data_IF_375140367347
#
_entry.id   IF_375140367347
#
_cell.length_a   1.000
_cell.length_b   1.000
_cell.length_c   1.000
_cell.angle_alpha   90.00
_cell.angle_beta   90.00
_cell.angle_gamma   90.00
#
_symmetry.space_group_name_H-M   'P 1'
#
loop_
_entity.id
_entity.type
_entity.pdbx_description
1 polymer ?
#
# COMPACT_ATOMS: atom_id res chain seq x y z
N UNK A 1 21.42 -27.82 -3.32
CA UNK A 1 20.84 -26.62 -2.30
C UNK A 1 19.69 -26.42 -3.22
N UNK A 2 18.18 -26.85 -2.00
CA UNK A 2 16.73 -26.39 -2.55
C UNK A 2 16.74 -24.84 -2.60
N UNK A 3 16.66 -24.02 -3.36
CA UNK A 3 16.24 -22.56 -3.33
C UNK A 3 15.28 -22.81 -3.92
N UNK A 4 14.61 -21.29 -3.71
CA UNK A 4 13.15 -20.78 -3.97
C UNK A 4 13.35 -19.29 -4.43
N UNK A 5 12.56 -18.48 -5.52
CA UNK A 5 12.42 -17.54 -6.07
C UNK A 5 11.49 -16.88 -4.85
N UNK A 6 12.08 -15.44 -4.75
CA UNK A 6 10.88 -15.04 -3.86
C UNK A 6 10.26 -13.81 -5.02
N UNK A 7 8.98 -14.31 -4.84
CA UNK A 7 7.76 -13.41 -5.40
C UNK A 7 7.78 -12.04 -5.21
N UNK A 8 8.12 -11.20 -4.12
CA UNK A 8 8.57 -9.89 -4.09
C UNK A 8 9.68 -9.30 -4.64
N UNK A 9 10.55 -10.10 -4.74
CA UNK A 9 11.50 -9.13 -5.22
C UNK A 9 12.78 -10.13 -6.36
N UNK A 10 12.19 -11.13 -6.91
CA UNK A 10 12.64 -12.18 -7.39
C UNK A 10 14.12 -12.78 -6.98
N UNK A 11 14.84 -12.25 -5.68
CA UNK A 11 15.85 -12.75 -5.43
C UNK A 11 15.41 -14.43 -4.91
N UNK A 12 16.91 -14.91 -5.18
CA UNK A 12 17.01 -16.45 -5.07
C UNK A 12 17.47 -16.86 -3.04
N UNK A 13 16.42 -17.35 -2.54
CA UNK A 13 16.61 -17.26 -1.45
C UNK A 13 16.54 -19.23 -0.99
N UNK A 14 17.02 -19.48 0.11
CA UNK A 14 16.85 -20.61 0.84
C UNK A 14 15.25 -21.03 0.94
N UNK A 15 14.98 -22.79 0.40
CA UNK A 15 13.59 -23.32 0.12
C UNK A 15 13.42 -22.73 1.94
N UNK A 16 14.06 -22.91 2.95
CA UNK A 16 13.99 -23.27 4.28
C UNK A 16 13.15 -21.59 4.65
N UNK A 17 13.92 -21.01 4.05
CA UNK A 17 14.09 -19.43 5.06
C UNK A 17 12.44 -19.20 4.72
N UNK A 18 12.09 -18.26 6.35
CA UNK A 18 10.87 -18.04 6.73
C UNK A 18 10.39 -16.56 6.04
N UNK A 19 11.69 -15.85 6.07
CA UNK A 19 11.59 -14.56 5.36
C UNK A 19 12.59 -14.26 3.92
N UNK A 20 12.09 -13.43 3.21
CA UNK A 20 12.90 -12.95 2.49
C UNK A 20 14.56 -11.74 3.23
N UNK A 21 15.42 -12.15 2.98
CA UNK A 21 16.71 -11.66 3.71
C UNK A 21 16.40 -10.09 3.00
N UNK A 22 16.12 -9.99 1.75
CA UNK A 22 16.05 -8.72 0.54
C UNK A 22 15.25 -7.97 0.35
N UNK A 23 13.56 -8.35 1.16
CA UNK A 23 13.11 -7.59 0.87
C UNK A 23 12.11 -7.62 2.21
N UNK A 24 12.21 -8.77 2.69
CA UNK A 24 11.44 -9.07 4.02
C UNK A 24 10.42 -9.91 4.06
N UNK A 25 9.95 -9.87 2.40
CA UNK A 25 8.65 -10.97 2.38
C UNK A 25 8.57 -12.23 3.71
N UNK A 26 7.22 -12.26 3.67
CA UNK A 26 7.30 -13.84 4.84
C UNK A 26 6.75 -15.41 4.14
N UNK A 27 7.45 -16.29 3.95
CA UNK A 27 7.90 -17.29 3.10
C UNK A 27 6.42 -18.32 4.25
N UNK A 28 6.31 -18.25 5.74
CA UNK A 28 5.28 -18.69 6.71
C UNK A 28 3.97 -18.81 6.11
N UNK A 29 3.60 -17.32 5.59
CA UNK A 29 2.02 -17.56 5.13
C UNK A 29 2.05 -18.34 3.99
N UNK A 30 2.70 -18.85 2.85
CA UNK A 30 2.47 -19.67 1.94
C UNK A 30 2.93 -20.91 2.35
N UNK A 31 3.32 -21.37 3.26
CA UNK A 31 3.53 -22.63 3.90
C UNK A 31 2.00 -23.24 4.53
N UNK A 32 1.36 -22.21 5.12
CA UNK A 32 0.23 -22.90 6.26
C UNK A 32 -1.16 -23.20 5.14
N UNK A 33 -0.84 -22.71 3.57
CA UNK A 33 -1.72 -22.85 2.74
C UNK A 33 -1.26 -24.02 1.67
N UNK A 34 -0.30 -25.17 2.22
CA UNK A 34 0.05 -26.21 1.74
C UNK A 34 0.02 -27.26 2.28
N UNK A 35 -0.84 -27.55 3.21
CA UNK A 35 -0.80 -29.15 4.04
C UNK A 35 -2.32 -29.25 3.99
N UNK A 36 -2.79 -29.42 3.17
CA UNK A 36 -4.54 -29.96 3.36
C UNK A 36 -5.76 -29.03 3.17
N UNK A 37 -6.43 -29.45 1.72
CA UNK A 37 -7.54 -28.76 1.69
C UNK A 37 -7.63 -27.85 0.51
N UNK A 38 -7.80 -27.55 -0.78
CA UNK A 38 -8.24 -27.00 -1.50
C UNK A 38 -9.15 -25.74 -1.22
N UNK A 39 -9.83 -25.66 -0.33
CA UNK A 39 -11.23 -24.61 0.15
C UNK A 39 -11.03 -23.31 0.82
N UNK A 40 -10.25 -22.36 -0.28
CA UNK A 40 -10.20 -21.43 -0.17
C UNK A 40 -12.06 -20.55 0.39
N UNK A 41 -11.79 -20.29 1.53
CA UNK A 41 -13.34 -19.27 2.12
C UNK A 41 -12.44 -18.33 1.22
N UNK A 42 -13.01 -17.96 -0.31
CA UNK A 42 -12.94 -16.52 -0.99
C UNK A 42 -11.63 -16.04 -0.84
N UNK A 43 -10.76 -16.83 -1.16
CA UNK A 43 -9.33 -16.18 -1.99
C UNK A 43 -8.14 -15.02 -1.01
N UNK A 44 -8.16 -15.48 0.30
CA UNK A 44 -7.21 -14.03 1.19
C UNK A 44 -6.25 -14.63 1.15
N UNK A 45 -5.22 -13.94 0.55
CA UNK A 45 -3.64 -13.94 0.65
C UNK A 45 -3.39 -13.19 1.89
N UNK A 46 -4.70 -12.00 2.78
CA UNK A 46 -3.20 -11.42 3.39
C UNK A 46 -4.87 -11.29 4.68
N UNK A 47 -4.04 -10.69 5.80
CA UNK A 47 -4.92 -10.47 6.78
C UNK A 47 -5.05 -8.85 7.39
N UNK A 48 -5.58 -8.47 6.52
CA UNK A 48 -6.16 -7.28 6.77
C UNK A 48 -6.61 -6.70 7.97
N UNK A 49 -7.26 -7.36 8.92
CA UNK A 49 -7.85 -7.24 9.97
C UNK A 49 -6.62 -7.51 11.28
N UNK A 50 -5.28 -7.16 10.78
CA UNK A 50 -4.59 -8.04 11.65
C UNK A 50 -4.48 -6.37 12.84
N UNK A 51 -4.17 -7.20 13.88
CA UNK A 51 -4.17 -6.01 15.26
C UNK A 51 -3.08 -4.68 14.80
N UNK A 52 -3.65 -3.86 15.10
CA UNK A 52 -2.61 -2.17 14.64
C UNK A 52 -1.62 -2.59 16.04
N UNK A 53 -0.03 -2.36 15.32
CA UNK A 53 0.83 -2.83 16.40
C UNK A 53 0.93 -2.05 18.07
N UNK A 54 1.66 -2.01 18.85
CA UNK A 54 1.30 -1.29 20.05
C UNK A 54 2.38 -0.39 19.94
N UNK A 55 2.11 1.04 19.80
CA UNK A 55 2.70 2.20 19.87
C UNK A 55 3.72 2.47 20.99
N UNK A 56 4.98 2.21 20.64
CA UNK A 56 6.36 2.14 21.90
C UNK A 56 6.51 3.82 22.04
N UNK A 57 5.59 4.90 21.72
CA UNK A 57 5.90 6.11 21.63
C UNK A 57 4.17 6.58 21.70
N UNK A 58 4.10 8.00 22.22
CA UNK A 58 2.75 8.61 21.88
C UNK A 58 3.21 10.25 21.36
N UNK A 59 2.67 10.13 20.55
CA UNK A 59 3.02 11.70 19.01
C UNK A 59 2.50 11.77 18.18
N UNK A 60 2.73 12.52 17.59
CA UNK A 60 1.86 12.91 15.86
C UNK A 60 3.08 12.57 15.34
N UNK A 61 2.40 11.37 14.35
CA UNK A 61 3.07 10.67 13.47
C UNK A 61 3.71 9.95 13.40
N UNK A 62 3.05 9.17 14.85
CA UNK A 62 4.58 8.00 15.60
C UNK A 62 4.29 7.03 14.54
N UNK A 63 2.88 6.18 14.12
CA UNK A 63 2.39 5.10 13.18
C UNK A 63 3.33 5.38 11.99
N UNK A 64 3.19 6.97 11.32
CA UNK A 64 3.94 7.03 9.69
C UNK A 64 5.31 6.61 9.61
N UNK A 65 5.89 6.41 10.79
CA UNK A 65 7.55 5.81 11.00
C UNK A 65 7.83 4.70 9.87
N UNK A 66 8.80 4.52 9.47
CA UNK A 66 9.23 3.19 8.13
C UNK A 66 9.23 2.46 9.22
N UNK A 67 9.59 2.19 10.61
CA UNK A 67 9.36 1.07 11.52
C UNK A 67 8.03 0.64 12.01
N UNK A 68 7.15 1.45 11.95
CA UNK A 68 6.02 1.40 12.09
C UNK A 68 4.86 0.51 11.24
N UNK A 69 5.15 1.44 9.88
CA UNK A 69 4.42 0.98 8.68
C UNK A 69 4.76 -0.52 8.35
N UNK A 70 5.95 -0.65 8.24
CA UNK A 70 6.59 -2.02 8.05
C UNK A 70 6.42 -3.22 8.71
N UNK A 71 6.38 -3.45 10.32
CA UNK A 71 5.85 -3.95 11.11
C UNK A 71 4.27 -3.82 10.75
N UNK A 72 3.53 -3.26 10.77
CA UNK A 72 1.93 -3.42 10.62
C UNK A 72 1.48 -4.49 9.17
N UNK A 73 2.46 -3.58 7.94
CA UNK A 73 2.80 -4.56 6.83
C UNK A 73 2.66 -5.60 7.17
N UNK A 74 4.28 -5.90 7.50
CA UNK A 74 4.34 -7.54 7.91
C UNK A 74 3.51 -8.41 8.59
N UNK A 75 2.74 -8.01 9.30
CA UNK A 75 1.63 -8.36 10.28
C UNK A 75 0.11 -8.59 10.02
N UNK A 76 0.29 -7.92 8.23
CA UNK A 76 -0.81 -8.20 7.59
C UNK A 76 -0.40 -9.10 6.69
N UNK A 77 0.78 -9.18 6.59
CA UNK A 77 1.45 -10.56 5.27
C UNK A 77 2.19 -9.97 4.11
N UNK A 78 2.31 -8.72 3.95
CA UNK A 78 2.70 -7.68 3.00
C UNK A 78 4.41 -7.79 3.19
N UNK A 79 4.79 -7.62 2.16
CA UNK A 79 6.77 -6.85 2.60
C UNK A 79 6.77 -5.95 3.70
N UNK A 80 8.01 -5.72 4.16
CA UNK A 80 8.01 -4.67 5.23
C UNK A 80 8.68 -3.66 4.64
N UNK A 81 8.96 -3.38 2.92
CA UNK A 81 8.96 -2.27 2.96
C UNK A 81 8.31 -1.13 2.55
N UNK A 82 9.05 0.03 2.73
CA UNK A 82 8.29 1.48 2.92
C UNK A 82 9.19 2.89 1.75
N UNK A 83 10.30 2.16 0.88
CA UNK A 83 9.58 2.41 -0.21
C UNK A 83 9.24 2.45 -1.41
N UNK A 84 7.73 1.93 -0.77
CA UNK A 84 6.77 1.51 -1.99
C UNK A 84 5.49 1.74 -1.38
N UNK A 85 5.47 3.51 -0.46
CA UNK A 85 4.50 4.30 -0.14
C UNK A 85 4.09 5.51 -0.20
N UNK A 86 3.19 5.33 -0.55
CA UNK A 86 2.49 7.02 -0.59
C UNK A 86 1.39 7.55 0.22
N UNK A 87 1.53 8.18 1.42
CA UNK A 87 0.33 9.13 1.73
C UNK A 87 -0.42 10.24 1.17
N UNK A 88 -1.56 9.78 1.20
CA UNK A 88 -2.66 10.48 0.61
C UNK A 88 -3.80 10.68 1.12
N UNK A 89 -4.65 11.59 0.93
CA UNK A 89 -6.49 11.67 1.71
C UNK A 89 -7.33 12.19 0.79
N UNK A 90 -8.67 11.83 1.21
CA UNK A 90 -9.97 11.97 0.41
C UNK A 90 -9.87 13.47 -0.64
N UNK A 91 -10.13 13.42 -2.15
CA UNK A 91 -10.33 14.70 -2.42
C UNK A 91 -11.30 15.36 -2.16
N UNK A 92 -11.23 16.59 -1.80
CA UNK A 92 -12.39 16.94 -0.77
C UNK A 92 -13.67 18.00 -1.41
N UNK A 93 -13.49 18.32 -3.10
CA UNK A 93 -14.48 18.33 -3.58
C UNK A 93 -15.02 17.55 -4.57
N UNK A 94 -16.68 17.54 -3.54
CA UNK A 94 -17.74 17.18 -3.75
C UNK A 94 -17.84 15.45 -3.83
N UNK A 95 -19.07 14.96 -2.93
CA UNK A 95 -19.30 13.74 -1.76
C UNK A 95 -18.63 12.65 -3.89
N UNK A 96 -17.49 11.79 -3.01
CA UNK A 96 -17.07 10.81 -3.62
C UNK A 96 -17.91 9.61 -3.78
N UNK A 97 -18.59 9.85 -5.58
CA UNK A 97 -19.58 8.97 -6.06
C UNK A 97 -18.75 7.47 -5.87
N UNK A 98 -17.77 7.00 -4.96
CA UNK A 98 -17.65 5.51 -4.91
C UNK A 98 -17.93 4.60 -4.28
N UNK A 99 -18.49 3.56 -4.60
CA UNK A 99 -19.13 1.91 -3.87
C UNK A 99 -17.51 1.64 -3.15
N UNK A 100 -16.42 2.20 -3.46
CA UNK A 100 -15.39 1.85 -2.71
C UNK A 100 -14.66 2.28 -1.51
N UNK A 101 -15.82 3.53 -1.52
CA UNK A 101 -15.66 4.40 -0.31
C UNK A 101 -16.27 4.48 0.86
N UNK A 102 -17.61 3.99 0.79
CA UNK A 102 -18.25 3.43 2.48
C UNK A 102 -18.00 2.25 2.75
N UNK A 103 -16.92 2.07 2.30
CA UNK A 103 -16.23 0.51 2.95
C UNK A 103 -15.09 1.01 4.26
N UNK A 104 -14.43 2.23 3.74
CA UNK A 104 -13.18 3.01 4.33
C UNK A 104 -13.43 4.65 5.26
N UNK A 105 -14.12 4.06 6.28
CA UNK A 105 -14.35 5.57 7.07
C UNK A 105 -12.95 6.30 7.78
N UNK A 106 -11.61 5.83 7.10
CA UNK A 106 -10.60 7.30 7.21
C UNK A 106 -10.73 8.26 6.60
N UNK A 107 -10.39 9.22 6.56
CA UNK A 107 -10.04 10.45 5.91
C UNK A 107 -8.45 10.80 4.96
N UNK A 108 -7.45 9.43 5.53
CA UNK A 108 -6.04 9.60 5.46
C UNK A 108 -6.18 8.37 5.58
N UNK A 109 -4.80 8.35 4.55
CA UNK A 109 -4.43 7.04 3.67
C UNK A 109 -2.85 6.86 3.81
N UNK A 110 -2.11 5.25 3.99
CA UNK A 110 -1.12 5.03 3.72
C UNK A 110 -1.21 4.13 2.26
N UNK A 111 -1.03 4.54 0.96
CA UNK A 111 -1.31 3.31 -0.31
C UNK A 111 0.23 2.73 -0.48
N UNK A 112 -0.04 1.71 -0.13
CA UNK A 112 1.03 0.61 -0.40
C UNK A 112 1.23 -0.14 -1.58
N UNK A 113 2.36 0.16 -2.63
CA UNK A 113 2.37 -0.57 -3.46
C UNK A 113 2.53 -1.80 -3.75
N UNK A 114 2.06 -3.10 -3.63
CA UNK A 114 2.66 -4.13 -3.77
C UNK A 114 2.37 -4.88 -5.29
N UNK A 115 3.22 -6.15 -5.22
CA UNK A 115 3.34 -6.73 -6.20
C UNK A 115 1.91 -6.73 -7.41
N UNK A 116 0.79 -7.51 -6.30
CA UNK A 116 -0.35 -7.91 -6.78
C UNK A 116 -1.56 -6.81 -6.70
N UNK A 117 -1.49 -5.48 -6.30
CA UNK A 117 -2.30 -4.78 -5.67
C UNK A 117 -1.68 -3.66 -5.17
N UNK A 118 -2.90 -2.58 -4.32
CA UNK A 118 -2.63 -1.78 -3.55
C UNK A 118 -3.45 -2.01 -2.15
N UNK A 119 -1.92 -2.01 -0.94
CA UNK A 119 -2.95 -1.75 0.21
C UNK A 119 -3.16 -0.71 0.45
N UNK A 120 -4.29 -0.33 1.46
CA UNK A 120 -4.53 0.95 1.76
C UNK A 120 -4.68 0.52 3.79
N UNK A 121 -3.89 1.47 3.89
CA UNK A 121 -3.88 1.27 5.47
C UNK A 121 -4.57 2.68 5.76
N UNK A 122 -5.56 2.55 6.79
CA UNK A 122 -6.39 3.78 7.53
C UNK A 122 -5.60 4.41 8.64
N UNK A 123 -5.82 5.78 8.52
CA UNK A 123 -5.14 6.94 9.37
C UNK A 123 -5.95 8.02 10.12
N UNK A 124 -5.91 7.65 11.01
CA UNK A 124 -6.64 8.85 12.17
C UNK A 124 -5.80 10.18 11.63
N UNK A 125 -6.92 11.34 12.69
CA UNK A 125 -6.07 12.66 12.44
C UNK A 125 -4.99 13.10 13.08
N UNK A 126 -4.28 12.17 13.98
CA UNK A 126 -2.90 12.87 14.32
C UNK A 126 -1.43 11.67 13.66
N UNK A 127 -2.18 10.85 12.66
CA UNK A 127 -1.67 9.96 12.18
C UNK A 127 -1.03 8.62 12.32
N UNK A 128 -2.07 8.11 13.28
CA UNK A 128 -2.14 6.33 13.66
C UNK A 128 -2.70 5.93 12.68
N UNK A 129 -2.30 4.68 12.88
CA UNK A 129 -3.44 3.44 12.42
C UNK A 129 -4.66 3.02 13.02
N UNK A 130 -5.62 3.43 12.19
CA UNK A 130 -7.16 3.34 12.77
C UNK A 130 -7.49 1.34 12.84
N UNK A 131 -6.47 0.45 12.12
CA UNK A 131 -7.29 -0.94 11.78
C UNK A 131 -7.95 -1.42 10.86
N UNK A 132 -8.64 0.07 10.07
CA UNK A 132 -9.29 -0.13 9.30
C UNK A 132 -8.54 -0.02 7.74
N UNK A 133 -8.16 -1.01 6.94
CA UNK A 133 -7.77 -1.00 5.63
C UNK A 133 -8.28 -1.69 4.86
N UNK A 134 -7.84 -1.54 3.63
CA UNK A 134 -8.30 -2.58 2.70
C UNK A 134 -7.37 -2.81 1.31
N UNK A 135 -7.61 -3.85 0.45
CA UNK A 135 -6.72 -3.74 -0.59
C UNK A 135 -7.49 -3.87 -1.86
N UNK A 136 -6.75 -3.54 -2.68
CA UNK A 136 -7.57 -3.63 -4.01
C UNK A 136 -6.62 -4.25 -5.27
N UNK A 137 -6.96 -5.65 -5.57
CA UNK A 137 -6.02 -6.37 -6.48
C UNK A 137 -5.97 -5.91 -7.61
N UNK A 138 -4.36 -5.58 -8.48
CA UNK A 138 -4.36 -5.35 -10.07
C UNK A 138 -5.17 -5.76 -10.84
N UNK A 139 -5.96 -6.85 -11.02
CA UNK A 139 -7.06 -7.09 -11.48
C UNK A 139 -8.54 -6.79 -11.32
N UNK A 140 -8.24 -5.43 -10.36
CA UNK A 140 -9.76 -4.67 -10.25
C UNK A 140 -8.76 -3.50 -10.71
N UNK A 141 -7.76 -3.02 -10.64
CA UNK A 141 -7.68 -1.57 -10.98
C UNK A 141 -7.47 -2.06 -12.87
N UNK A 142 -8.63 -0.70 -13.48
CA UNK A 142 -8.21 -0.59 -14.88
C UNK A 142 -7.47 0.28 -15.26
N UNK A 143 -7.56 1.36 -14.33
CA UNK A 143 -6.71 2.93 -14.79
C UNK A 143 -5.90 3.43 -13.46
N UNK A 144 -4.51 4.04 -13.65
CA UNK A 144 -3.79 4.61 -12.47
C UNK A 144 -3.33 5.75 -13.39
N UNK A 145 -4.06 6.82 -12.40
CA UNK A 145 -3.68 8.98 -13.31
C UNK A 145 -3.01 9.30 -11.97
N UNK A 146 -2.14 9.91 -12.02
CA UNK A 146 -1.54 10.96 -11.40
C UNK A 146 -1.28 12.13 -12.09
N UNK A 147 -2.00 12.91 -11.23
CA UNK A 147 -1.82 14.61 -11.66
C UNK A 147 -0.89 15.50 -10.97
N UNK A 148 0.04 16.48 -11.60
CA UNK A 148 0.64 17.13 -11.16
C UNK A 148 -0.17 18.77 -11.78
N UNK A 149 -0.69 19.69 -10.96
CA UNK A 149 -1.16 21.19 -11.21
C UNK A 149 -1.06 22.07 -10.13
N UNK A 150 -2.15 23.21 -10.40
CA UNK A 150 -1.96 24.22 -9.50
C UNK A 150 -2.26 23.89 -7.97
N UNK A 151 -0.91 23.50 -7.19
CA UNK A 151 -0.93 23.50 -6.10
C UNK A 151 -2.46 22.14 -5.54
N UNK A 152 -1.70 21.13 -6.32
CA UNK A 152 -2.55 20.19 -5.79
C UNK A 152 -2.03 19.06 -7.12
N UNK A 153 -1.64 17.68 -6.12
CA UNK A 153 -1.19 16.50 -6.98
C UNK A 153 -2.49 15.45 -6.03
N UNK A 154 -3.03 14.90 -7.59
CA UNK A 154 -4.02 14.18 -7.59
C UNK A 154 -4.02 12.66 -8.05
N UNK A 155 -4.18 11.60 -7.22
CA UNK A 155 -4.26 10.11 -7.83
C UNK A 155 -5.60 9.92 -7.98
N UNK A 156 -5.61 9.34 -8.99
CA UNK A 156 -6.88 8.95 -9.68
C UNK A 156 -6.74 7.04 -10.12
N UNK A 157 -7.69 6.56 -9.00
CA UNK A 157 -7.75 5.04 -9.66
C UNK A 157 -9.27 4.76 -9.88
N UNK A 158 -9.39 3.99 -11.32
CA UNK A 158 -10.12 3.44 -11.81
C UNK A 158 -10.72 1.89 -11.58
N UNK A 159 -11.41 1.67 -10.82
CA UNK A 159 -11.05 -0.06 -10.87
C UNK A 159 -13.02 -0.59 -11.19
N UNK A 160 -13.01 -1.87 -11.26
CA UNK A 160 -14.38 -2.30 -11.52
C UNK A 160 -15.52 -2.03 -10.35
N UNK A 161 -14.68 -1.52 -8.80
CA UNK A 161 -15.66 -0.97 -8.00
C UNK A 161 -16.08 0.06 -8.28
N UNK A 162 -15.31 1.18 -8.90
CA UNK A 162 -15.76 2.36 -8.92
C UNK A 162 -14.67 3.26 -8.72
N UNK A 163 -14.61 4.57 -9.14
CA UNK A 163 -13.46 5.68 -8.99
C UNK A 163 -12.86 6.23 -7.57
N UNK A 164 -11.76 6.14 -7.70
CA UNK A 164 -11.38 6.66 -6.61
C UNK A 164 -10.50 8.04 -6.87
N UNK A 165 -10.60 9.26 -6.07
CA UNK A 165 -9.88 10.77 -6.10
C UNK A 165 -9.39 10.62 -4.68
N UNK A 166 -7.76 10.53 -4.33
CA UNK A 166 -6.45 11.06 -3.52
C UNK A 166 -6.29 12.72 -3.93
N UNK A 167 -6.42 13.23 -2.75
CA UNK A 167 -4.83 14.08 -2.96
C UNK A 167 -3.95 13.59 -2.29
N UNK A 168 -2.89 14.31 -2.81
CA UNK A 168 -0.96 13.40 -2.25
C UNK A 168 -0.22 14.51 -2.17
N UNK A 169 -0.02 15.33 -0.93
CA UNK A 169 1.04 15.62 -0.21
C UNK A 169 2.40 15.62 -0.99
N UNK A 170 3.60 16.89 -0.96
CA UNK A 170 4.66 16.47 -1.23
C UNK A 170 5.38 16.20 -0.57
N UNK A 171 5.34 16.62 0.75
CA UNK A 171 6.10 16.35 2.06
C UNK A 171 4.77 15.91 3.35
N UNK A 172 5.57 15.28 4.14
CA UNK A 172 4.79 15.31 5.93
C UNK A 172 6.02 15.60 6.38
N UNK A 173 5.49 16.73 7.48
CA UNK A 173 6.37 17.07 8.59
C UNK A 173 6.80 15.89 9.02
N UNK A 174 8.24 16.31 9.38
CA UNK A 174 9.27 14.83 9.57
C UNK A 174 9.30 13.41 9.31
N UNK A 175 8.93 13.48 8.09
CA UNK A 175 8.60 11.99 7.44
C UNK A 175 9.20 12.16 5.61
N UNK A 176 10.51 11.96 5.27
CA UNK A 176 11.27 12.03 4.22
C UNK A 176 10.78 11.02 2.95
N UNK A 177 9.78 10.10 3.56
CA UNK A 177 9.82 9.29 2.44
C UNK A 177 8.79 9.67 1.96
N UNK A 178 7.48 10.43 1.99
CA UNK A 178 6.49 10.89 0.89
C UNK A 178 7.12 11.72 -0.31
N UNK A 179 8.24 12.06 0.31
CA UNK A 179 8.76 13.20 -1.45
C UNK A 179 10.10 12.00 -1.80
N UNK A 180 10.56 11.28 -1.26
CA UNK A 180 11.22 10.09 -1.96
C UNK A 180 10.71 9.24 -2.71
N UNK A 181 9.54 8.83 -2.44
CA UNK A 181 8.59 7.71 -2.88
C UNK A 181 7.66 8.30 -4.13
N UNK A 182 7.26 9.64 -3.44
CA UNK A 182 6.66 10.65 -4.91
C UNK A 182 7.96 11.00 -6.59
N UNK A 183 8.76 10.71 -6.26
CA UNK A 183 10.36 10.95 -6.94
C UNK A 183 10.17 9.20 -7.79
N UNK A 184 9.92 8.47 -7.58
CA UNK A 184 9.75 7.08 -7.90
C UNK A 184 8.22 6.50 -8.21
N UNK A 185 7.55 7.66 -8.29
CA UNK A 185 6.40 6.99 -8.43
C UNK A 185 6.10 6.32 -9.84
N UNK A 186 6.61 6.46 -10.65
CA UNK A 186 6.92 5.64 -12.37
C UNK A 186 6.90 4.27 -11.69
N UNK A 187 8.11 4.07 -11.19
CA UNK A 187 8.74 2.95 -11.16
C UNK A 187 7.43 2.04 -9.93
N UNK A 188 6.70 2.61 -8.83
CA UNK A 188 5.92 2.32 -8.14
C UNK A 188 4.45 1.58 -8.77
N UNK A 189 4.35 2.45 -10.12
CA UNK A 189 2.94 2.42 -10.65
C UNK A 189 3.19 1.83 -12.25
N UNK A 190 4.33 1.71 -12.10
CA UNK A 190 4.75 0.97 -14.20
C UNK A 190 4.03 -0.59 -14.05
N UNK A 191 3.61 -1.14 -13.73
CA UNK A 191 2.58 -2.51 -13.81
C UNK A 191 0.64 -1.74 -14.33
N UNK A 192 0.44 -0.43 -13.91
CA UNK A 192 -0.50 -0.10 -13.60
C UNK A 192 -0.73 1.08 -15.04
N UNK A 193 -0.87 0.57 -16.31
CA UNK A 193 -1.41 1.00 -17.39
C UNK A 193 -1.44 2.67 -17.31
N UNK A 194 -0.80 3.47 -17.28
CA UNK A 194 -0.32 4.80 -16.59
C UNK A 194 -0.72 5.81 -17.71
N UNK A 195 -1.78 6.30 -17.62
CA UNK A 195 -1.72 7.98 -18.36
C UNK A 195 -0.68 9.27 -17.90
N UNK A 196 0.20 9.19 -17.63
CA UNK A 196 1.02 10.34 -16.89
C UNK A 196 0.30 11.51 -17.89
N UNK A 197 -0.09 12.90 -17.71
CA UNK A 197 -0.27 13.89 -18.77
C UNK A 197 0.91 14.57 -18.33
N UNK A 198 1.44 14.36 -18.63
CA UNK A 198 2.71 15.21 -19.68
C UNK A 198 2.55 16.58 -19.82
N UNK A 199 2.01 17.93 -18.89
CA UNK A 199 1.85 19.17 -19.48
C UNK A 199 2.61 19.90 -18.31
N UNK A 200 4.04 19.99 -18.61
CA UNK A 200 4.98 21.19 -18.75
C UNK A 200 5.87 21.78 -17.59
N UNK A 201 7.13 21.17 -18.22
CA UNK A 201 8.12 22.32 -17.75
C UNK A 201 9.97 21.32 -17.83
N UNK A 202 11.09 21.44 -18.45
CA UNK A 202 11.62 22.53 -18.99
C UNK A 202 11.34 23.85 -18.16
#
# INVERSE_FOLDING_TARGET
MNNKKCPECGTQVNANDEFCPNCGFSFKLVNAIGAGDQSTIDGIKYNLNAKVPEIIASGLNEDIKPTQVAAYKRSMGFANRTDNILFAQNYDKHKSLSLIWDLLDAKSYILSFEHDGILFIGLGIAGQFTGKNAYLSDSEIKEFDFRYGFGKRVITIRSTRGLLKLTCPSTIKLNTLQKQNLANLGELTDQYNIWVDEKNGN
#
